data_IF_804986532339
#
_entry.id   IF_804986532339
#
_cell.length_a   1.000
_cell.length_b   1.000
_cell.length_c   1.000
_cell.angle_alpha   90.00
_cell.angle_beta   90.00
_cell.angle_gamma   90.00
#
_symmetry.space_group_name_H-M   'P 1'
#
loop_
_entity.id
_entity.type
_entity.pdbx_description
1 polymer ?
#
# COMPACT_ATOMS: atom_id res chain seq x y z
N UNK A 1 2.02 3.23 -8.33
CA UNK A 1 1.51 3.11 -6.84
C UNK A 1 0.94 3.28 -6.02
N UNK A 2 1.43 4.48 -5.34
CA UNK A 2 0.36 5.05 -4.09
C UNK A 2 -0.82 5.40 -4.95
N UNK A 3 -1.17 5.33 -5.84
CA UNK A 3 -2.94 6.22 -6.10
C UNK A 3 -3.36 4.62 -6.04
N UNK A 4 -3.01 3.75 -6.37
CA UNK A 4 -3.52 1.75 -6.35
C UNK A 4 -3.95 2.02 -4.50
N UNK A 5 -3.14 2.15 -3.87
CA UNK A 5 -3.23 2.18 -2.42
C UNK A 5 -4.57 3.23 -1.94
N UNK A 6 -4.36 4.30 -2.43
CA UNK A 6 -5.29 5.02 -2.15
C UNK A 6 -6.70 4.74 -2.47
N UNK A 7 -6.61 4.44 -3.63
CA UNK A 7 -7.52 3.33 -3.97
C UNK A 7 -8.47 2.67 -3.30
N UNK A 8 -7.71 1.96 -2.92
CA UNK A 8 -8.09 0.74 -1.89
C UNK A 8 -8.81 1.01 -0.61
N UNK A 9 -8.28 2.17 -0.15
CA UNK A 9 -8.36 2.65 1.44
C UNK A 9 -9.42 3.22 0.59
N UNK A 10 -9.79 4.04 -0.22
CA UNK A 10 -10.92 4.39 -0.40
C UNK A 10 -12.59 3.96 -0.42
N UNK A 11 -12.18 2.57 -1.52
CA UNK A 11 -13.51 2.18 -2.31
C UNK A 11 -13.36 0.67 -1.80
N UNK A 12 -12.61 0.38 -1.18
CA UNK A 12 -13.23 -1.63 -0.31
C UNK A 12 -13.64 -1.23 1.02
N UNK A 13 -14.84 -1.55 1.22
CA UNK A 13 -15.58 -1.78 2.14
C UNK A 13 -15.23 -2.56 3.43
N UNK A 14 -15.31 -1.73 4.68
CA UNK A 14 -14.53 -2.88 5.76
C UNK A 14 -13.40 -2.55 5.82
N UNK A 15 -12.45 -1.57 5.12
CA UNK A 15 -11.03 -1.16 5.16
C UNK A 15 -10.48 -1.14 6.33
N UNK A 16 -10.94 0.41 6.77
CA UNK A 16 -10.92 1.16 8.31
C UNK A 16 -10.92 0.26 9.03
N UNK A 17 -11.96 -1.40 9.06
CA UNK A 17 -11.21 -2.53 10.10
C UNK A 17 -10.45 -2.99 9.84
N UNK A 18 -9.49 -3.05 9.31
CA UNK A 18 -8.39 -4.26 8.52
C UNK A 18 -7.33 -3.50 8.87
N UNK A 19 -6.09 -3.83 8.84
CA UNK A 19 -5.00 -4.13 8.29
C UNK A 19 -3.89 -3.81 7.19
N UNK A 20 -4.12 -3.48 6.16
CA UNK A 20 -3.81 -3.16 4.72
C UNK A 20 -2.56 -3.33 4.75
N UNK A 21 -1.88 -4.93 4.22
CA UNK A 21 -0.82 -5.10 3.87
C UNK A 21 0.08 -4.82 2.88
N UNK A 22 1.27 -4.78 2.43
CA UNK A 22 1.91 -4.36 1.10
C UNK A 22 3.38 -5.16 1.12
N UNK A 23 3.20 -5.53 0.08
CA UNK A 23 4.48 -6.93 0.25
C UNK A 23 4.85 -6.18 -1.82
N UNK A 24 5.74 -5.65 -1.55
CA UNK A 24 6.90 -4.71 -3.07
C UNK A 24 7.93 -5.94 -3.59
N UNK A 25 7.95 -6.44 -4.94
CA UNK A 25 9.17 -6.64 -5.58
C UNK A 25 10.03 -6.09 -6.07
N UNK A 26 11.05 -6.12 -6.00
CA UNK A 26 12.16 -5.40 -6.57
C UNK A 26 12.91 -5.47 -7.89
N UNK A 27 12.01 -5.63 -8.99
CA UNK A 27 12.08 -6.55 -10.57
C UNK A 27 12.69 -5.27 -10.90
N UNK A 28 12.16 -4.33 -10.78
CA UNK A 28 12.37 -2.62 -11.57
C UNK A 28 13.27 -2.00 -10.58
N UNK A 29 13.89 -2.64 -9.06
CA UNK A 29 14.77 -1.43 -8.52
C UNK A 29 13.95 -0.60 -7.62
N UNK A 30 12.50 -0.43 -7.57
CA UNK A 30 11.51 0.57 -6.91
C UNK A 30 10.85 -0.31 -5.71
N UNK A 31 11.04 -1.42 -4.98
CA UNK A 31 10.52 -2.03 -3.50
C UNK A 31 10.62 -0.92 -2.58
N UNK A 32 11.52 -0.51 -2.15
CA UNK A 32 11.35 0.63 -1.07
C UNK A 32 10.62 1.95 -1.78
N UNK A 33 10.50 2.52 -2.83
CA UNK A 33 9.93 3.46 -3.45
C UNK A 33 8.22 3.13 -3.26
N UNK A 34 8.04 2.07 -3.61
CA UNK A 34 6.74 1.52 -3.79
C UNK A 34 6.04 1.35 -2.06
N UNK A 35 7.07 0.73 -1.18
CA UNK A 35 6.51 0.79 0.46
C UNK A 35 6.40 1.82 1.17
N UNK A 36 7.37 2.87 0.50
CA UNK A 36 7.26 4.17 1.27
C UNK A 36 5.73 4.45 0.59
N UNK A 37 5.55 4.82 -0.45
CA UNK A 37 4.40 5.55 -1.04
C UNK A 37 3.22 4.92 -1.12
N UNK A 38 2.89 3.11 -0.40
CA UNK A 38 2.04 2.70 0.10
C UNK A 38 1.73 3.13 1.90
N UNK A 39 2.78 3.12 2.54
CA UNK A 39 2.06 4.19 3.75
C UNK A 39 2.13 5.06 3.52
N UNK A 40 2.46 6.49 2.94
CA UNK A 40 1.78 7.91 3.01
C UNK A 40 0.43 7.48 1.98
N UNK A 41 0.15 6.75 1.66
CA UNK A 41 -1.41 6.29 1.15
C UNK A 41 -2.18 5.44 1.90
N UNK A 42 -1.89 5.28 3.43
CA UNK A 42 -3.10 4.64 4.25
C UNK A 42 -2.47 2.66 4.71
N UNK A 43 -1.46 2.50 3.70
CA UNK A 43 -1.42 0.98 4.21
C UNK A 43 -0.27 0.83 5.79
N UNK A 44 -0.83 -0.25 6.78
CA UNK A 44 0.17 -0.07 8.13
C UNK A 44 1.02 -0.99 8.11
N UNK A 45 1.29 -2.13 7.08
CA UNK A 45 2.15 -3.45 7.55
C UNK A 45 2.65 -3.05 6.19
N UNK A 46 4.01 -3.12 5.91
CA UNK A 46 4.68 -3.59 4.93
C UNK A 46 5.89 -5.31 4.99
N UNK A 47 5.45 -5.67 3.63
CA UNK A 47 6.39 -6.90 3.86
C UNK A 47 7.48 -7.51 2.73
#
# INVERSE_FOLDING_TARGET
FGSLIQRIMEKVPGINETILSVHCHNDLGMATANSLAAIKNGARQIE
#
